data_IF_976226044453
#
_entry.id   IF_976226044453
#
_cell.length_a   1.000
_cell.length_b   1.000
_cell.length_c   1.000
_cell.angle_alpha   90.00
_cell.angle_beta   90.00
_cell.angle_gamma   90.00
#
_symmetry.space_group_name_H-M   'P 1'
#
loop_
_entity.id
_entity.type
_entity.pdbx_description
1 polymer ?
#
# COMPACT_ATOMS: atom_id res chain seq x y z
N UNK A 1 40.55 -63.25 36.62
CA UNK A 1 40.36 -62.89 37.60
C UNK A 1 39.45 -62.54 38.36
N UNK A 2 38.41 -63.09 38.74
CA UNK A 2 36.99 -63.39 39.47
C UNK A 2 36.16 -62.04 39.25
N UNK A 3 35.28 -62.92 38.60
CA UNK A 3 33.83 -63.89 39.55
C UNK A 3 32.96 -62.50 40.36
N UNK A 4 31.80 -62.55 40.38
CA UNK A 4 30.85 -63.72 40.58
C UNK A 4 29.20 -62.95 40.47
N UNK A 5 28.50 -63.03 39.58
CA UNK A 5 27.10 -64.12 39.58
C UNK A 5 26.26 -64.00 40.45
N UNK A 6 25.10 -63.62 40.43
CA UNK A 6 24.03 -64.28 40.73
C UNK A 6 22.80 -63.25 41.89
N UNK A 7 22.03 -62.98 41.86
CA UNK A 7 20.90 -63.73 41.75
C UNK A 7 19.05 -63.57 41.71
N UNK A 8 18.83 -64.47 40.59
CA UNK A 8 17.46 -64.12 40.58
C UNK A 8 16.26 -64.52 41.79
N UNK A 9 15.60 -64.00 41.81
CA UNK A 9 14.47 -64.05 42.10
C UNK A 9 13.14 -63.69 42.44
N UNK A 10 12.21 -63.28 41.32
CA UNK A 10 10.97 -64.26 41.24
C UNK A 10 9.88 -63.99 42.47
N UNK A 11 8.20 -63.39 41.71
CA UNK A 11 7.46 -64.14 42.65
C UNK A 11 7.03 -62.33 43.24
N UNK A 12 5.88 -61.84 43.08
CA UNK A 12 4.25 -62.14 42.95
C UNK A 12 3.26 -61.66 42.54
N UNK A 13 2.48 -61.98 41.92
CA UNK A 13 1.23 -60.75 41.38
C UNK A 13 0.27 -60.67 42.34
N UNK A 14 0.01 -59.22 42.50
CA UNK A 14 -1.42 -58.74 43.03
C UNK A 14 -1.99 -57.85 42.24
N UNK A 15 -3.13 -58.10 41.44
CA UNK A 15 -3.55 -56.66 40.67
C UNK A 15 -4.15 -56.17 41.43
N UNK A 16 -4.24 -54.74 41.82
CA UNK A 16 -5.12 -53.62 42.30
C UNK A 16 -5.32 -52.63 41.32
N UNK A 17 -6.74 -53.09 40.61
CA UNK A 17 -7.43 -51.83 39.64
C UNK A 17 -7.66 -50.46 40.33
N UNK A 18 -7.06 -49.58 40.22
CA UNK A 18 -7.65 -48.41 40.33
C UNK A 18 -7.51 -47.41 39.32
N UNK A 19 -9.15 -47.21 39.07
CA UNK A 19 -9.36 -46.21 37.99
C UNK A 19 -8.50 -45.24 37.62
N UNK A 20 -7.61 -44.25 37.25
CA UNK A 20 -7.33 -42.84 36.92
C UNK A 20 -7.83 -42.48 36.30
N UNK A 21 -8.58 -41.43 36.33
CA UNK A 21 -9.59 -40.43 35.44
C UNK A 21 -8.34 -39.90 35.03
N UNK A 22 -8.36 -40.11 33.20
CA UNK A 22 -7.78 -39.60 32.68
C UNK A 22 -8.63 -38.04 32.26
N UNK A 23 -7.83 -36.81 32.81
CA UNK A 23 -8.34 -35.79 32.12
C UNK A 23 -7.81 -35.46 31.19
N UNK A 24 -8.59 -35.32 30.41
CA UNK A 24 -8.22 -34.57 28.93
C UNK A 24 -8.13 -33.53 28.84
N UNK A 25 -7.04 -32.71 29.32
CA UNK A 25 -6.80 -31.14 28.97
C UNK A 25 -6.85 -31.15 27.84
N UNK A 26 -8.20 -30.81 27.13
CA UNK A 26 -8.16 -30.07 25.80
C UNK A 26 -7.62 -28.46 26.10
N UNK A 27 -6.28 -28.62 24.99
CA UNK A 27 -6.15 -27.62 24.83
C UNK A 27 -6.70 -26.36 24.26
N UNK A 28 -7.20 -25.54 24.21
CA UNK A 28 -7.78 -24.48 23.52
C UNK A 28 -7.78 -23.99 22.01
N UNK A 29 -8.39 -25.00 20.83
CA UNK A 29 -7.61 -25.15 19.65
C UNK A 29 -8.07 -23.98 19.23
N UNK A 30 -6.72 -22.96 18.65
CA UNK A 30 -7.28 -22.18 17.45
C UNK A 30 -6.88 -20.82 17.64
N UNK A 31 -5.64 -20.60 17.77
CA UNK A 31 -4.64 -19.29 17.17
C UNK A 31 -5.21 -19.04 15.96
N UNK A 32 -6.91 -18.80 14.95
CA UNK A 32 -6.99 -18.39 13.77
C UNK A 32 -6.36 -17.65 13.53
N UNK A 33 -5.56 -18.05 12.47
CA UNK A 33 -4.75 -17.41 11.42
C UNK A 33 -5.81 -16.06 11.02
N UNK A 34 -5.56 -15.17 11.46
CA UNK A 34 -6.56 -13.99 11.36
C UNK A 34 -6.72 -14.13 9.90
N UNK A 35 -8.05 -13.66 9.39
CA UNK A 35 -8.38 -13.78 8.30
C UNK A 35 -7.77 -12.73 7.02
N UNK A 36 -6.99 -13.18 6.59
CA UNK A 36 -5.81 -11.82 5.68
C UNK A 36 -6.62 -11.06 5.20
N UNK A 37 -6.59 -9.53 5.63
CA UNK A 37 -7.36 -8.74 5.58
C UNK A 37 -7.48 -8.35 3.70
N UNK A 38 -8.67 -8.55 3.66
CA UNK A 38 -8.78 -8.37 2.22
C UNK A 38 -8.60 -7.14 1.54
N UNK A 39 -7.65 -7.03 0.02
CA UNK A 39 -6.79 -5.85 -0.41
C UNK A 39 -7.69 -4.35 -0.40
N UNK A 40 -7.84 -3.46 -0.32
CA UNK A 40 -8.78 -2.35 -0.10
C UNK A 40 -8.30 -1.95 -1.81
N UNK A 41 -9.84 -1.75 -2.29
CA UNK A 41 -9.31 -1.91 -3.83
C UNK A 41 -9.78 -0.34 -3.84
N UNK A 42 -9.07 0.18 -4.84
CA UNK A 42 -9.22 1.83 -5.46
C UNK A 42 -10.59 2.31 -5.52
N UNK A 43 -10.58 3.40 -4.93
CA UNK A 43 -12.49 3.88 -5.26
C UNK A 43 -12.19 5.04 -6.73
N UNK A 44 -13.13 5.45 -6.98
CA UNK A 44 -13.64 6.20 -8.63
C UNK A 44 -12.10 7.21 -8.48
N UNK A 45 -11.67 7.10 -9.89
CA UNK A 45 -10.69 7.98 -10.08
C UNK A 45 -11.13 9.12 -10.15
N UNK A 46 -10.12 10.14 -9.73
CA UNK A 46 -10.65 11.76 -9.64
C UNK A 46 -9.68 12.25 -10.45
N UNK A 47 -9.73 13.00 -12.16
CA UNK A 47 -9.09 14.12 -12.53
C UNK A 47 -8.80 15.02 -11.83
N UNK A 48 -7.34 15.59 -11.88
CA UNK A 48 -7.00 16.64 -11.39
C UNK A 48 -7.56 17.94 -12.02
N UNK A 49 -8.01 18.03 -13.40
CA UNK A 49 -8.47 19.18 -13.96
C UNK A 49 -9.99 18.59 -14.87
N UNK A 50 -10.68 19.85 -14.53
CA UNK A 50 -12.20 19.54 -15.32
C UNK A 50 -12.11 19.26 -16.48
N UNK A 51 -11.17 19.64 -17.50
CA UNK A 51 -10.66 19.39 -18.69
C UNK A 51 -9.78 19.03 -18.98
N UNK A 52 -8.94 20.36 -20.04
CA UNK A 52 -7.49 19.83 -20.75
C UNK A 52 -6.63 20.07 -20.01
N UNK A 53 -5.69 19.79 -19.10
CA UNK A 53 -4.66 20.55 -18.26
C UNK A 53 -4.30 21.55 -18.68
N UNK A 54 -3.61 22.43 -17.74
CA UNK A 54 -3.47 24.00 -18.13
C UNK A 54 -1.90 23.76 -18.96
N UNK A 55 -1.86 24.56 -20.00
CA UNK A 55 -0.98 24.17 -21.39
C UNK A 55 -0.65 22.93 -21.54
N UNK A 56 -1.63 21.95 -21.95
CA UNK A 56 -1.62 21.36 -22.62
C UNK A 56 -2.86 21.18 -24.36
N UNK A 57 -3.09 22.28 -24.39
CA UNK A 57 -3.64 22.35 -25.86
C UNK A 57 -3.20 21.47 -27.24
N UNK A 58 -1.55 21.81 -27.18
CA UNK A 58 -0.74 21.16 -28.25
C UNK A 58 -0.10 19.99 -27.83
N UNK A 59 -0.51 19.26 -26.75
CA UNK A 59 0.13 17.73 -26.48
C UNK A 59 -0.35 16.48 -27.22
N UNK A 60 0.70 16.38 -27.43
CA UNK A 60 0.05 14.89 -28.51
C UNK A 60 0.34 13.33 -28.09
N UNK A 61 1.02 13.56 -26.84
CA UNK A 61 1.89 12.64 -26.33
C UNK A 61 0.46 10.85 -26.19
N UNK A 62 1.00 10.14 -26.82
CA UNK A 62 0.17 8.95 -26.41
C UNK A 62 0.52 8.11 -24.48
N UNK A 63 -0.88 8.00 -24.08
CA UNK A 63 -0.80 7.60 -22.73
C UNK A 63 -0.45 6.10 -22.82
N UNK A 64 0.38 5.69 -22.14
CA UNK A 64 0.64 4.05 -21.99
C UNK A 64 0.77 3.56 -20.66
N UNK A 65 0.28 2.65 -20.69
CA UNK A 65 0.40 1.63 -19.28
C UNK A 65 1.34 0.27 -19.92
N UNK A 66 2.23 0.32 -19.20
CA UNK A 66 3.26 -1.13 -19.23
C UNK A 66 3.79 -1.66 -17.91
N UNK A 67 3.32 -3.13 -18.40
CA UNK A 67 3.47 -3.98 -17.68
C UNK A 67 4.89 -4.12 -17.22
N UNK A 68 5.84 -4.17 -16.20
CA UNK A 68 6.98 -4.75 -16.48
C UNK A 68 7.34 -6.24 -15.93
N UNK A 69 8.15 -6.99 -16.23
CA UNK A 69 8.53 -8.52 -15.64
C UNK A 69 8.68 -8.42 -13.97
N UNK A 70 8.23 -9.14 -13.35
CA UNK A 70 8.10 -8.89 -11.95
C UNK A 70 8.44 -10.40 -11.46
N UNK A 71 9.87 -10.87 -10.49
CA UNK A 71 10.31 -12.08 -10.07
C UNK A 71 9.35 -13.12 -9.62
N UNK A 72 8.74 -12.35 -8.69
CA UNK A 72 7.45 -12.80 -7.96
C UNK A 72 6.13 -12.97 -8.64
N UNK A 73 5.69 -12.71 -10.02
CA UNK A 73 4.42 -12.65 -10.55
C UNK A 73 3.97 -11.23 -9.92
N UNK A 74 4.02 -10.65 -9.12
CA UNK A 74 3.64 -8.84 -8.99
C UNK A 74 3.32 -8.16 -10.06
N UNK A 75 1.78 -7.70 -9.94
CA UNK A 75 1.68 -6.34 -10.69
C UNK A 75 2.65 -4.96 -10.51
N UNK A 76 3.65 -4.97 -11.52
CA UNK A 76 4.70 -4.07 -11.46
C UNK A 76 3.97 -2.84 -12.93
N UNK A 77 3.32 -1.65 -13.19
CA UNK A 77 3.07 -1.44 -14.08
C UNK A 77 3.50 -0.01 -14.22
N UNK A 78 3.87 0.99 -15.31
CA UNK A 78 4.30 2.00 -15.25
C UNK A 78 3.59 2.65 -15.90
N UNK A 79 3.35 4.04 -16.12
CA UNK A 79 2.41 4.95 -16.97
C UNK A 79 3.18 6.07 -17.39
N UNK A 80 3.38 6.14 -18.31
CA UNK A 80 4.17 6.86 -19.40
C UNK A 80 3.13 7.99 -20.37
N UNK A 81 3.80 8.86 -20.68
CA UNK A 81 3.06 10.14 -21.50
C UNK A 81 1.46 10.70 -20.91
N UNK A 82 1.59 10.54 -19.49
CA UNK A 82 0.54 11.31 -18.98
C UNK A 82 -0.54 12.15 -19.03
N UNK A 83 -1.45 12.08 -19.62
CA UNK A 83 -2.23 13.20 -20.49
C UNK A 83 -3.54 13.59 -19.87
N UNK A 84 -3.82 12.96 -18.67
CA UNK A 84 -4.75 13.02 -17.74
C UNK A 84 -4.44 12.67 -16.43
N UNK A 85 -3.97 14.13 -15.93
CA UNK A 85 -3.40 13.28 -14.27
C UNK A 85 -4.34 13.46 -13.00
N UNK A 86 -4.47 12.43 -12.82
CA UNK A 86 -5.47 11.95 -11.53
C UNK A 86 -5.30 11.51 -10.22
N UNK A 87 -5.81 11.48 -9.15
CA UNK A 87 -5.98 10.84 -8.18
C UNK A 87 -6.52 9.77 -8.40
N UNK A 88 -6.10 8.34 -7.84
CA UNK A 88 -7.28 7.48 -7.16
C UNK A 88 -6.70 6.86 -5.53
N UNK A 89 -8.11 7.18 -4.96
CA UNK A 89 -8.39 7.08 -3.57
C UNK A 89 -8.04 5.86 -3.23
N UNK A 90 -7.54 5.46 -2.11
CA UNK A 90 -7.85 4.29 -1.30
C UNK A 90 -7.95 4.44 0.16
N UNK A 91 -9.13 4.34 0.23
CA UNK A 91 -9.91 5.17 1.35
C UNK A 91 -9.93 3.74 2.94
N UNK A 92 -9.69 3.43 3.77
CA UNK A 92 -9.97 2.93 5.18
C UNK A 92 -10.98 1.97 5.27
N UNK A 93 -11.59 1.25 5.82
CA UNK A 93 -13.05 0.80 6.27
C UNK A 93 -13.40 1.39 7.16
N UNK A 94 -13.01 1.75 8.09
CA UNK A 94 -12.85 2.35 9.42
C UNK A 94 -12.71 4.12 8.94
N UNK A 95 -13.25 5.05 10.14
CA UNK A 95 -13.10 5.92 10.04
C UNK A 95 -11.56 6.37 9.80
N UNK A 96 -11.50 7.16 8.80
CA UNK A 96 -9.90 8.03 8.70
C UNK A 96 -8.96 8.55 9.87
N UNK A 97 -7.87 8.63 10.12
CA UNK A 97 -7.32 9.13 11.22
C UNK A 97 -6.65 10.27 10.64
N UNK A 98 -5.89 10.50 9.27
CA UNK A 98 -4.69 10.70 8.19
C UNK A 98 -5.01 10.32 6.98
N UNK A 99 -5.31 12.18 5.87
CA UNK A 99 -5.05 11.87 4.83
C UNK A 99 -3.36 11.99 4.44
N UNK A 100 -3.04 11.38 3.14
CA UNK A 100 -1.82 11.37 2.33
C UNK A 100 -1.95 10.97 1.17
N UNK A 101 -1.23 11.84 0.72
CA UNK A 101 -1.03 11.85 -1.19
C UNK A 101 0.04 11.29 -1.20
N UNK A 102 -0.09 10.63 -2.07
CA UNK A 102 0.95 9.59 -2.28
C UNK A 102 1.93 9.77 -3.93
N UNK A 103 3.37 10.60 -4.14
CA UNK A 103 3.21 10.67 -5.64
C UNK A 103 4.75 9.38 -5.92
N UNK A 104 4.19 8.67 -6.94
CA UNK A 104 5.27 7.87 -7.15
C UNK A 104 6.33 8.23 -7.71
N UNK A 105 7.85 7.69 -8.15
CA UNK A 105 9.04 7.63 -9.08
C UNK A 105 9.15 7.27 -10.03
N UNK A 106 9.94 7.37 -10.68
CA UNK A 106 10.26 7.15 -12.41
C UNK A 106 10.99 8.14 -13.17
N UNK A 107 11.82 8.75 -12.24
CA UNK A 107 12.50 9.25 -12.83
C UNK A 107 12.26 10.63 -13.84
N UNK A 108 10.66 11.03 -13.53
CA UNK A 108 10.29 12.01 -14.29
C UNK A 108 9.94 11.15 -16.02
N UNK A 109 10.27 10.23 -16.07
CA UNK A 109 10.41 9.48 -17.44
C UNK A 109 8.73 8.56 -17.59
N UNK A 110 8.31 8.27 -16.40
CA UNK A 110 7.20 7.55 -15.93
C UNK A 110 6.59 7.46 -14.94
N UNK A 111 5.63 7.32 -14.37
CA UNK A 111 4.75 7.35 -13.07
C UNK A 111 5.17 5.40 -12.72
N UNK A 112 5.61 4.96 -11.65
CA UNK A 112 5.85 3.55 -10.77
C UNK A 112 4.39 3.37 -10.27
N UNK A 113 3.00 3.00 -10.99
CA UNK A 113 1.93 3.85 -10.55
C UNK A 113 1.86 2.16 -9.18
N UNK A 114 2.05 0.85 -9.68
CA UNK A 114 1.54 -0.26 -9.09
C UNK A 114 2.25 -0.03 -7.67
N UNK A 115 3.99 -0.34 -7.54
CA UNK A 115 4.82 -0.76 -6.37
C UNK A 115 4.95 0.65 -5.56
N UNK A 116 5.40 1.29 -6.07
CA UNK A 116 5.18 2.70 -5.15
C UNK A 116 4.26 3.78 -5.02
N UNK A 117 3.00 3.07 -5.89
CA UNK A 117 1.64 3.80 -5.71
C UNK A 117 0.05 3.32 -4.73
N UNK A 118 0.04 2.22 -5.99
CA UNK A 118 -0.73 1.50 -5.35
C UNK A 118 -1.16 0.41 -4.33
N UNK A 119 0.16 -0.21 -4.56
CA UNK A 119 0.63 -1.08 -3.53
C UNK A 119 1.16 -0.66 -2.14
N UNK A 120 1.53 0.73 -1.90
CA UNK A 120 1.19 1.79 -0.68
C UNK A 120 0.54 2.41 -0.17
N UNK A 121 -0.45 2.71 -1.23
CA UNK A 121 -2.07 3.12 -0.61
C UNK A 121 -2.94 2.20 -0.06
N UNK A 122 -2.74 0.81 -0.43
CA UNK A 122 -3.32 0.06 -0.01
C UNK A 122 -3.07 -0.31 1.78
N UNK A 123 -2.05 -0.44 1.51
CA UNK A 123 -1.25 -0.86 2.85
C UNK A 123 -1.63 0.08 3.94
N UNK A 124 -1.61 1.59 3.36
CA UNK A 124 -1.43 2.68 4.55
C UNK A 124 -3.37 2.84 4.38
N UNK A 125 -4.00 3.02 3.61
CA UNK A 125 -5.81 2.68 3.94
C UNK A 125 -6.04 1.60 5.11
N UNK A 126 -5.42 0.16 4.89
CA UNK A 126 -5.03 -0.83 5.49
C UNK A 126 -4.89 -0.98 7.37
N UNK A 127 -4.19 0.51 7.36
CA UNK A 127 -3.92 1.17 8.48
C UNK A 127 -4.82 2.30 8.93
N UNK A 128 -5.40 2.54 8.35
CA UNK A 128 -6.77 3.79 8.36
C UNK A 128 -5.97 4.97 8.12
N UNK A 129 -5.66 5.09 7.10
CA UNK A 129 -5.07 6.38 6.59
C UNK A 129 -5.45 6.58 5.00
N UNK A 130 -6.33 7.60 4.48
CA UNK A 130 -7.61 7.78 3.63
C UNK A 130 -6.23 8.12 2.17
N UNK A 131 -5.16 7.46 1.41
CA UNK A 131 -4.33 7.57 0.68
C UNK A 131 -5.06 8.01 -0.37
N UNK A 132 -4.13 8.59 -1.49
CA UNK A 132 -4.62 9.13 -2.56
C UNK A 132 -3.48 9.12 -3.65
N UNK A 133 -2.95 8.32 -4.66
CA UNK A 133 -2.13 8.28 -5.53
C UNK A 133 -2.02 9.29 -6.46
N UNK A 134 -1.16 9.77 -6.77
CA UNK A 134 -1.16 11.01 -7.75
C UNK A 134 -0.50 10.11 -9.00
N UNK A 135 -1.11 10.43 -10.03
CA UNK A 135 -0.56 10.17 -11.53
C UNK A 135 -0.41 11.58 -12.01
N UNK A 136 0.70 12.15 -12.53
CA UNK A 136 1.25 13.32 -13.01
C UNK A 136 1.56 13.78 -14.30
N UNK A 137 1.23 14.73 -14.61
CA UNK A 137 1.87 15.15 -16.11
C UNK A 137 3.81 15.17 -15.97
N UNK A 138 3.85 14.48 -16.89
CA UNK A 138 5.81 14.08 -17.05
C UNK A 138 6.13 15.32 -17.90
N UNK A 139 7.71 15.82 -17.60
CA UNK A 139 7.92 17.04 -17.76
C UNK A 139 8.64 17.15 -19.38
N UNK A 140 8.80 15.76 -19.34
CA UNK A 140 9.54 15.59 -21.11
C UNK A 140 8.48 15.71 -22.48
N UNK A 141 6.80 15.84 -22.11
CA UNK A 141 5.70 15.68 -22.76
C UNK A 141 5.64 16.41 -23.67
N UNK A 142 6.12 17.76 -23.66
CA UNK A 142 5.39 18.69 -24.33
C UNK A 142 4.86 20.08 -23.34
N UNK A 143 4.80 20.10 -22.47
CA UNK A 143 3.68 21.18 -21.52
C UNK A 143 4.50 22.32 -21.31
N UNK A 144 3.40 23.23 -21.94
CA UNK A 144 3.64 24.63 -22.08
C UNK A 144 4.36 25.09 -20.25
N UNK A 145 4.36 24.25 -19.33
CA UNK A 145 5.05 24.51 -18.14
C UNK A 145 5.85 23.71 -17.97
N UNK A 146 6.81 23.23 -19.33
CA UNK A 146 7.62 22.36 -19.05
C UNK A 146 8.21 21.44 -17.65
N UNK A 147 9.15 22.05 -16.97
CA UNK A 147 9.52 21.41 -15.52
C UNK A 147 8.46 21.05 -14.83
N UNK A 148 7.86 22.08 -14.54
CA UNK A 148 6.65 22.80 -13.19
C UNK A 148 5.40 21.91 -13.71
N UNK A 149 5.10 21.42 -14.85
CA UNK A 149 3.86 20.83 -15.26
C UNK A 149 3.31 19.20 -13.89
N UNK A 150 5.00 18.76 -13.31
CA UNK A 150 4.20 18.17 -12.30
C UNK A 150 3.83 18.96 -10.77
N UNK A 151 4.85 19.99 -11.10
CA UNK A 151 4.63 20.28 -9.64
C UNK A 151 3.48 21.29 -9.57
N UNK A 152 2.52 21.59 -11.04
CA UNK A 152 0.91 21.86 -11.01
C UNK A 152 0.30 21.13 -10.74
N UNK A 153 0.30 19.71 -10.99
CA UNK A 153 -0.74 18.95 -10.76
C UNK A 153 -0.44 18.47 -9.27
N UNK A 154 0.84 18.35 -8.87
CA UNK A 154 0.83 18.09 -7.45
C UNK A 154 0.17 19.04 -6.55
N UNK A 155 0.43 20.24 -6.05
CA UNK A 155 -0.20 21.06 -5.99
C UNK A 155 -1.50 21.42 -5.71
N UNK A 156 -2.60 21.03 -7.01
CA UNK A 156 -3.95 20.92 -7.52
C UNK A 156 -3.93 19.80 -6.61
N UNK A 157 -3.32 18.33 -6.65
CA UNK A 157 -3.76 17.31 -5.92
C UNK A 157 -3.73 17.54 -4.45
N UNK A 158 -3.03 18.40 -4.11
CA UNK A 158 -2.77 18.38 -2.69
C UNK A 158 -3.89 19.04 -1.69
N UNK A 159 -4.60 20.63 -2.76
CA UNK A 159 -5.61 20.68 -2.68
C UNK A 159 -7.06 19.91 -2.71
N UNK A 160 -7.15 19.33 -3.16
CA UNK A 160 -7.99 17.92 -3.57
C UNK A 160 -8.32 17.15 -2.37
N UNK A 161 -7.27 16.79 -2.14
CA UNK A 161 -6.72 15.75 -0.82
C UNK A 161 -7.06 16.52 0.46
N UNK A 162 -6.48 17.73 0.75
CA UNK A 162 -7.06 18.59 1.75
C UNK A 162 -8.99 18.56 1.99
N UNK A 163 -9.32 18.95 0.69
CA UNK A 163 -10.92 19.46 0.64
C UNK A 163 -11.47 17.98 0.99
N UNK A 164 -10.76 17.04 0.21
CA UNK A 164 -11.62 16.09 0.32
C UNK A 164 -11.32 14.92 1.96
N UNK A 165 -9.88 15.64 2.88
CA UNK A 165 -10.07 14.71 4.24
C UNK A 165 -10.68 15.90 5.06
N UNK A 166 -10.57 17.09 4.92
CA UNK A 166 -12.08 17.00 5.65
C UNK A 166 -13.84 16.54 5.74
N UNK A 167 -14.29 16.25 4.46
CA UNK A 167 -15.10 15.87 4.46
C UNK A 167 -15.11 14.58 4.96
N UNK A 168 -14.06 13.31 4.96
CA UNK A 168 -13.30 12.38 6.07
C UNK A 168 -13.74 12.50 7.47
N UNK A 169 -14.07 14.06 7.74
CA UNK A 169 -13.50 14.13 9.59
C UNK A 169 -12.02 14.24 9.65
N UNK A 170 -10.97 14.24 8.84
CA UNK A 170 -9.67 14.35 8.90
C UNK A 170 -9.43 15.65 8.68
N UNK A 171 -9.07 16.47 9.68
CA UNK A 171 -8.56 17.92 9.37
C UNK A 171 -7.33 18.14 8.86
N UNK A 172 -7.20 19.63 8.06
CA UNK A 172 -5.97 19.61 6.86
C UNK A 172 -4.97 19.44 7.65
N UNK A 173 -4.36 19.95 8.69
CA UNK A 173 -3.30 19.59 9.35
C UNK A 173 -2.91 18.11 9.67
N UNK A 174 -3.80 17.54 9.51
CA UNK A 174 -3.36 15.67 9.35
C UNK A 174 -3.04 14.78 7.80
N UNK A 175 -2.88 16.27 6.89
CA UNK A 175 -2.56 15.94 5.59
C UNK A 175 -1.21 15.73 4.95
N UNK A 176 -0.94 14.80 5.03
CA UNK A 176 0.73 14.37 4.97
C UNK A 176 1.09 14.30 3.68
N UNK A 177 2.24 14.09 3.07
CA UNK A 177 2.54 13.77 1.39
C UNK A 177 3.86 12.82 1.54
N UNK A 178 3.54 12.08 1.10
CA UNK A 178 4.78 10.69 0.77
C UNK A 178 5.57 10.96 -0.51
N UNK A 179 6.81 10.90 -0.86
CA UNK A 179 7.11 10.53 -2.21
C UNK A 179 8.28 9.73 -2.47
N UNK A 180 8.54 8.99 -3.46
CA UNK A 180 9.42 8.12 -4.16
C UNK A 180 9.92 8.77 -4.56
N UNK A 181 11.50 8.73 -4.54
CA UNK A 181 12.75 9.05 -5.79
C UNK A 181 12.19 10.65 -5.95
N UNK A 182 11.95 10.45 -7.55
CA UNK A 182 11.38 11.55 -7.92
C UNK A 182 10.25 12.36 -7.41
N UNK A 183 9.37 11.74 -7.08
CA UNK A 183 8.00 11.88 -6.56
C UNK A 183 8.61 12.30 -5.10
N UNK A 184 9.72 11.99 -4.41
CA UNK A 184 10.24 12.76 -3.47
C UNK A 184 10.80 14.40 -3.71
N UNK A 185 11.52 14.31 -4.59
CA UNK A 185 11.87 15.87 -4.94
C UNK A 185 10.24 16.74 -5.38
N UNK A 186 9.54 16.24 -5.56
CA UNK A 186 8.47 16.74 -5.89
C UNK A 186 7.40 17.09 -4.53
N UNK A 187 7.66 16.42 -4.15
CA UNK A 187 7.20 16.42 -2.80
C UNK A 187 7.50 17.55 -1.91
N UNK A 188 9.31 17.69 -2.01
CA UNK A 188 9.71 18.76 -1.07
C UNK A 188 9.83 19.65 -1.96
N UNK A 189 9.43 19.88 -3.48
CA UNK A 189 9.26 21.26 -3.95
C UNK A 189 7.35 21.75 -3.64
N UNK A 190 6.37 20.86 -2.98
CA UNK A 190 5.48 21.71 -2.27
C UNK A 190 5.66 21.96 -1.26
N UNK A 191 6.86 22.06 -0.63
CA UNK A 191 7.01 22.36 0.91
C UNK A 191 7.98 23.63 0.81
N UNK A 192 8.32 23.90 0.26
CA UNK A 192 9.23 25.59 -0.06
C UNK A 192 7.88 26.22 -0.94
#
# INVERSE_FOLDING_TARGET
>A
MNDETRDLAVLSRRAAMLGGLLAATTLPAGIQAGAAAQPIAPQDVIPLWPDVPPGGAQVTVAEEVVERPHPQGLRDRIVRGVRTPTLTPFLPRDQARAAMLVIPGGGYKHVVIDKEGYETAQWLAAHGVAAYVLRYRLPGDGWAAGPDAPLQDAQRALRIVRDRSERLGVGRQRTVVLGFSAGGRLAARLAT
#
